data_IF_154787490675
#
_entry.id   IF_154787490675
#
_cell.length_a   1.000
_cell.length_b   1.000
_cell.length_c   1.000
_cell.angle_alpha   90.00
_cell.angle_beta   90.00
_cell.angle_gamma   90.00
#
_symmetry.space_group_name_H-M   'P 1'
#
loop_
_entity.id
_entity.type
_entity.pdbx_description
1 polymer ?
#
# COMPACT_ATOMS: atom_id res chain seq x y z
N UNK A 1 -12.40 -36.12 -43.33
CA UNK A 1 -12.70 -35.63 -44.59
C UNK A 1 -11.47 -34.68 -44.94
N UNK A 2 -10.30 -35.35 -45.50
CA UNK A 2 -8.92 -34.98 -45.77
C UNK A 2 -8.82 -35.20 -47.51
N UNK A 3 -10.10 -35.30 -48.30
CA UNK A 3 -10.07 -36.29 -49.65
C UNK A 3 -11.11 -35.64 -50.56
N UNK A 4 -10.71 -35.05 -51.20
CA UNK A 4 -11.31 -34.61 -52.27
C UNK A 4 -10.28 -34.89 -53.50
N UNK A 5 -9.49 -34.03 -53.62
CA UNK A 5 -8.38 -34.32 -54.81
C UNK A 5 -7.46 -35.33 -54.76
N UNK A 6 -7.14 -35.18 -53.39
CA UNK A 6 -5.90 -35.93 -52.91
C UNK A 6 -6.00 -37.46 -53.03
N UNK A 7 -7.68 -38.27 -51.76
CA UNK A 7 -8.02 -39.02 -51.96
C UNK A 7 -8.24 -40.16 -53.33
N UNK A 8 -8.68 -39.13 -54.35
CA UNK A 8 -9.00 -39.85 -55.86
C UNK A 8 -7.80 -40.42 -56.21
N UNK A 9 -7.01 -39.86 -56.02
CA UNK A 9 -5.57 -39.62 -56.38
C UNK A 9 -4.71 -41.28 -55.62
N UNK A 10 -5.35 -41.11 -54.87
CA UNK A 10 -4.28 -42.13 -53.57
C UNK A 10 -5.41 -43.65 -54.17
N UNK A 11 -6.37 -43.40 -54.55
CA UNK A 11 -7.48 -44.00 -55.29
C UNK A 11 -7.07 -44.80 -56.20
N UNK A 12 -6.87 -44.27 -56.91
CA UNK A 12 -6.77 -44.43 -58.30
C UNK A 12 -5.36 -44.92 -58.78
N UNK A 13 -4.69 -44.57 -57.39
CA UNK A 13 -2.65 -45.53 -57.24
C UNK A 13 -3.01 -47.07 -56.96
N UNK A 14 -3.91 -46.83 -55.78
CA UNK A 14 -4.10 -48.30 -55.07
C UNK A 14 -4.68 -49.39 -56.46
N UNK A 15 -5.47 -48.76 -56.84
CA UNK A 15 -6.21 -50.02 -58.02
C UNK A 15 -4.99 -49.54 -59.16
N UNK A 16 -4.08 -49.10 -59.74
CA UNK A 16 -3.17 -48.84 -60.04
C UNK A 16 -1.62 -50.03 -59.91
N UNK A 17 -1.53 -49.96 -58.44
CA UNK A 17 -0.62 -51.01 -58.10
C UNK A 17 -0.77 -52.03 -57.24
N UNK A 18 -1.43 -53.48 -57.75
CA UNK A 18 -1.83 -54.13 -56.78
C UNK A 18 -1.51 -54.73 -55.61
N UNK A 19 -0.16 -54.61 -55.45
CA UNK A 19 1.02 -54.76 -54.09
C UNK A 19 0.53 -53.92 -52.99
N UNK A 20 0.18 -53.08 -53.21
CA UNK A 20 -0.63 -52.36 -52.08
C UNK A 20 -1.63 -52.78 -51.61
N UNK A 21 -2.61 -53.46 -52.41
CA UNK A 21 -3.75 -53.62 -51.78
C UNK A 21 -3.38 -54.97 -51.48
N UNK A 22 -2.74 -56.20 -51.94
CA UNK A 22 -2.46 -57.13 -50.95
C UNK A 22 -0.98 -57.43 -49.95
N UNK A 23 -0.25 -56.79 -49.70
CA UNK A 23 0.49 -56.48 -49.20
C UNK A 23 0.67 -55.55 -48.21
N UNK A 24 -0.56 -54.74 -47.70
CA UNK A 24 -0.18 -53.53 -46.84
C UNK A 24 -1.58 -54.01 -46.16
N UNK A 25 -1.51 -53.51 -44.80
CA UNK A 25 -2.89 -53.06 -43.55
C UNK A 25 -3.26 -51.69 -43.83
N UNK A 26 -4.24 -51.22 -44.47
CA UNK A 26 -5.07 -50.20 -44.32
C UNK A 26 -5.25 -49.77 -42.69
N UNK A 27 -5.47 -48.98 -42.20
CA UNK A 27 -5.78 -48.90 -41.09
C UNK A 27 -6.32 -47.39 -40.87
N UNK A 28 -7.61 -47.40 -41.01
CA UNK A 28 -8.62 -45.96 -40.35
C UNK A 28 -8.60 -45.22 -39.27
N UNK A 29 -8.45 -43.89 -39.37
CA UNK A 29 -8.26 -43.10 -38.76
C UNK A 29 -9.46 -42.39 -38.10
N UNK A 30 -10.53 -42.63 -37.65
CA UNK A 30 -11.98 -41.93 -37.22
C UNK A 30 -11.35 -40.67 -36.75
N UNK A 31 -12.24 -39.82 -36.56
CA UNK A 31 -12.49 -38.55 -35.90
C UNK A 31 -12.26 -39.01 -34.28
N UNK A 32 -11.71 -38.09 -33.44
CA UNK A 32 -11.66 -38.65 -31.99
C UNK A 32 -13.18 -38.00 -31.48
N UNK A 33 -13.63 -39.27 -30.70
CA UNK A 33 -14.61 -39.76 -29.90
C UNK A 33 -14.95 -38.49 -28.68
N UNK A 34 -15.75 -38.06 -28.72
CA UNK A 34 -15.93 -36.89 -27.81
C UNK A 34 -15.52 -37.41 -26.13
N UNK A 35 -15.56 -38.44 -25.22
CA UNK A 35 -14.69 -39.13 -24.60
C UNK A 35 -13.38 -39.03 -24.38
N UNK A 36 -13.00 -39.51 -25.78
CA UNK A 36 -11.07 -39.48 -25.98
C UNK A 36 -11.03 -37.75 -25.81
N UNK A 37 -11.61 -37.07 -25.97
CA UNK A 37 -11.28 -35.10 -26.36
C UNK A 37 -11.41 -34.98 -24.90
N UNK A 38 -12.26 -35.41 -24.28
CA UNK A 38 -12.24 -35.15 -22.53
C UNK A 38 -11.14 -35.79 -21.90
N UNK A 39 -10.91 -36.94 -21.87
CA UNK A 39 -10.27 -37.61 -21.03
C UNK A 39 -8.63 -37.04 -21.34
N UNK A 40 -8.60 -36.34 -22.36
CA UNK A 40 -7.02 -36.16 -22.96
C UNK A 40 -7.37 -34.90 -22.25
N UNK A 41 -8.55 -33.61 -22.30
CA UNK A 41 -8.48 -32.65 -21.69
C UNK A 41 -8.74 -32.53 -20.21
N UNK A 42 -8.90 -33.34 -19.39
CA UNK A 42 -8.91 -34.02 -18.18
C UNK A 42 -7.60 -34.05 -17.49
N UNK A 43 -7.13 -35.14 -18.31
CA UNK A 43 -5.02 -35.87 -17.92
C UNK A 43 -4.97 -34.38 -17.94
N UNK A 44 -4.75 -33.02 -19.13
CA UNK A 44 -3.96 -32.23 -19.02
C UNK A 44 -4.21 -31.00 -17.75
N UNK A 45 -5.96 -30.95 -17.77
CA UNK A 45 -6.08 -29.80 -16.84
C UNK A 45 -5.78 -30.67 -15.49
N UNK A 46 -5.77 -31.56 -14.93
CA UNK A 46 -5.09 -32.59 -14.10
C UNK A 46 -3.64 -32.12 -13.13
N UNK A 47 -2.61 -31.79 -14.79
CA UNK A 47 -1.49 -31.05 -14.61
C UNK A 47 -1.16 -29.59 -14.02
N UNK A 48 -2.53 -28.93 -14.00
CA UNK A 48 -2.55 -27.70 -13.58
C UNK A 48 -2.83 -27.59 -12.20
N UNK A 49 -3.05 -26.32 -11.70
CA UNK A 49 -3.23 -25.64 -10.05
C UNK A 49 -4.31 -26.55 -9.45
N UNK A 50 -4.35 -26.87 -8.39
CA UNK A 50 -5.45 -27.62 -7.54
C UNK A 50 -6.94 -27.22 -7.87
N UNK A 51 -7.47 -25.42 -7.49
CA UNK A 51 -7.83 -24.96 -8.01
C UNK A 51 -8.64 -25.35 -9.52
N UNK A 52 -8.24 -25.82 -10.47
CA UNK A 52 -8.40 -26.53 -11.69
C UNK A 52 -9.16 -27.55 -11.75
N UNK A 53 -8.67 -28.07 -10.48
CA UNK A 53 -8.81 -30.37 -10.52
C UNK A 53 -10.30 -30.26 -9.94
N UNK A 54 -10.71 -29.44 -9.26
CA UNK A 54 -12.25 -29.70 -8.77
C UNK A 54 -13.37 -29.64 -9.79
N UNK A 55 -12.90 -28.65 -11.11
CA UNK A 55 -13.45 -28.08 -12.12
C UNK A 55 -13.33 -29.04 -13.25
N UNK A 56 -12.35 -29.59 -13.12
CA UNK A 56 -11.66 -29.97 -14.54
C UNK A 56 -12.54 -30.87 -15.32
N UNK A 57 -13.22 -31.77 -14.97
CA UNK A 57 -14.33 -32.78 -15.75
C UNK A 57 -15.18 -32.08 -16.42
N UNK A 58 -16.18 -30.87 -15.77
CA UNK A 58 -16.64 -29.63 -16.09
C UNK A 58 -15.81 -29.15 -17.60
N UNK A 59 -14.79 -28.56 -17.17
CA UNK A 59 -14.08 -27.93 -18.14
C UNK A 59 -13.59 -28.80 -19.31
N UNK A 60 -13.16 -29.76 -19.40
CA UNK A 60 -12.88 -30.57 -20.05
C UNK A 60 -14.13 -30.81 -21.34
N UNK A 61 -15.64 -31.44 -20.69
CA UNK A 61 -16.58 -31.74 -21.47
C UNK A 61 -17.12 -30.29 -22.24
N UNK A 62 -16.76 -29.02 -21.60
CA UNK A 62 -16.84 -28.04 -22.21
C UNK A 62 -15.76 -27.51 -23.45
N UNK A 63 -14.43 -27.49 -23.17
CA UNK A 63 -13.56 -28.08 -24.42
C UNK A 63 -14.00 -29.10 -25.06
N UNK A 64 -14.67 -30.56 -25.21
CA UNK A 64 -14.81 -31.12 -26.35
C UNK A 64 -16.00 -30.59 -27.02
N UNK A 65 -17.10 -29.84 -26.67
CA UNK A 65 -18.00 -29.09 -26.75
C UNK A 65 -17.88 -28.19 -27.67
N UNK A 66 -17.26 -27.53 -27.46
CA UNK A 66 -16.64 -25.95 -28.29
C UNK A 66 -15.98 -26.75 -29.43
N UNK A 67 -14.80 -27.71 -29.79
CA UNK A 67 -14.23 -28.41 -30.95
C UNK A 67 -15.11 -29.05 -31.54
N UNK A 68 -16.37 -29.67 -30.91
CA UNK A 68 -17.62 -30.07 -32.35
C UNK A 68 -18.19 -28.87 -32.40
N UNK A 69 -18.27 -28.12 -31.92
CA UNK A 69 -19.28 -26.62 -32.41
C UNK A 69 -18.04 -26.37 -33.61
N UNK A 70 -17.19 -26.13 -33.29
CA UNK A 70 -15.59 -25.33 -34.23
C UNK A 70 -16.03 -26.21 -35.57
N UNK A 71 -15.63 -27.53 -35.70
CA UNK A 71 -15.94 -28.59 -36.43
C UNK A 71 -16.94 -28.76 -37.38
N UNK A 72 -18.42 -28.00 -36.74
CA UNK A 72 -19.67 -28.04 -37.33
C UNK A 72 -20.02 -26.32 -38.17
N UNK A 73 -18.99 -25.35 -37.37
CA UNK A 73 -18.99 -24.25 -38.81
C UNK A 73 -17.82 -24.10 -39.65
N UNK A 74 -16.91 -24.89 -39.49
CA UNK A 74 -16.20 -25.10 -40.66
C UNK A 74 -16.62 -26.26 -41.57
N UNK A 75 -17.43 -27.28 -41.22
CA UNK A 75 -17.86 -27.86 -42.24
C UNK A 75 -19.55 -26.83 -42.62
N UNK A 76 -19.70 -25.72 -42.30
CA UNK A 76 -20.59 -24.83 -43.02
C UNK A 76 -19.87 -24.15 -44.08
N UNK A 77 -18.62 -23.51 -43.60
CA UNK A 77 -18.37 -22.81 -44.40
C UNK A 77 -17.02 -23.83 -45.71
N UNK A 78 -17.08 -24.82 -45.22
CA UNK A 78 -16.68 -25.82 -46.79
C UNK A 78 -17.56 -25.38 -48.05
N UNK A 79 -18.82 -26.12 -47.18
CA UNK A 79 -20.29 -26.01 -47.90
C UNK A 79 -20.53 -24.97 -48.64
N UNK A 80 -20.34 -23.95 -48.25
CA UNK A 80 -21.11 -22.23 -48.42
C UNK A 80 -20.05 -21.67 -49.35
N UNK A 81 -19.14 -21.71 -49.03
CA UNK A 81 -17.97 -20.86 -49.35
C UNK A 81 -16.79 -21.52 -50.05
N UNK A 82 -16.48 -23.08 -49.90
CA UNK A 82 -15.54 -24.07 -51.04
C UNK A 82 -14.07 -23.43 -50.16
N UNK A 83 -14.37 -22.80 -48.65
CA UNK A 83 -12.76 -22.38 -48.08
C UNK A 83 -12.52 -24.02 -47.59
N UNK A 84 -11.17 -24.32 -47.67
CA UNK A 84 -10.95 -25.72 -46.89
C UNK A 84 -10.18 -25.61 -45.45
N UNK A 85 -11.22 -25.13 -44.76
CA UNK A 85 -11.25 -25.28 -42.76
C UNK A 85 -11.40 -26.93 -42.32
N UNK A 86 -10.55 -27.08 -41.36
CA UNK A 86 -11.07 -28.06 -40.72
C UNK A 86 -10.36 -28.04 -39.50
N UNK A 87 -11.33 -28.75 -38.11
CA UNK A 87 -10.42 -29.00 -37.25
C UNK A 87 -9.66 -30.27 -37.06
N UNK A 88 -8.63 -29.98 -36.67
CA UNK A 88 -7.71 -31.30 -36.23
C UNK A 88 -7.18 -31.74 -34.81
N UNK A 89 -6.62 -32.94 -34.56
CA UNK A 89 -6.91 -33.05 -33.15
C UNK A 89 -5.43 -32.10 -32.85
N UNK A 90 -4.44 -32.05 -33.39
CA UNK A 90 -3.31 -31.03 -33.48
C UNK A 90 -4.12 -29.32 -32.71
N UNK A 91 -5.34 -29.10 -33.86
CA UNK A 91 -5.50 -27.86 -33.29
C UNK A 91 -6.47 -27.75 -31.52
N UNK A 92 -6.53 -28.47 -31.54
CA UNK A 92 -7.36 -29.46 -30.06
C UNK A 92 -6.13 -29.24 -29.26
N UNK A 93 -5.52 -30.23 -29.31
CA UNK A 93 -4.44 -30.06 -28.33
C UNK A 93 -3.54 -28.58 -27.75
N UNK A 94 -3.37 -28.04 -29.57
CA UNK A 94 -3.21 -26.79 -29.20
C UNK A 94 -3.99 -25.98 -28.42
N UNK A 95 -5.24 -25.92 -28.34
CA UNK A 95 -6.03 -25.14 -28.12
C UNK A 95 -6.38 -25.46 -26.26
N UNK A 96 -6.35 -26.44 -25.86
CA UNK A 96 -5.94 -27.28 -24.43
C UNK A 96 -4.67 -26.60 -24.12
N UNK A 97 -4.00 -26.69 -24.44
CA UNK A 97 -1.97 -26.50 -24.07
C UNK A 97 -2.04 -24.41 -24.05
N UNK A 98 -2.92 -23.77 -25.07
CA UNK A 98 -2.81 -22.44 -24.86
C UNK A 98 -4.13 -21.76 -23.87
N UNK A 99 -5.08 -22.65 -23.44
CA UNK A 99 -5.81 -22.22 -22.45
C UNK A 99 -5.16 -22.69 -20.69
N UNK A 100 -4.07 -23.59 -21.01
CA UNK A 100 -3.30 -23.45 -19.19
C UNK A 100 -2.45 -22.69 -19.28
N UNK A 101 -1.67 -22.30 -20.86
CA UNK A 101 -1.05 -20.65 -20.68
C UNK A 101 -1.45 -19.65 -20.19
N UNK A 102 -2.50 -19.70 -20.49
CA UNK A 102 -3.41 -18.20 -20.70
C UNK A 102 -4.28 -18.00 -18.93
N UNK A 103 -4.78 -19.42 -18.32
CA UNK A 103 -4.79 -19.05 -16.89
C UNK A 103 -4.15 -19.54 -15.96
N UNK A 104 -2.83 -20.02 -16.20
CA UNK A 104 -1.83 -20.00 -15.49
C UNK A 104 -1.32 -17.97 -15.28
N UNK A 105 -1.20 -17.29 -16.69
CA UNK A 105 -0.95 -16.19 -16.40
C UNK A 105 -1.83 -15.21 -15.75
N UNK A 106 -3.55 -15.70 -15.48
CA UNK A 106 -3.97 -15.04 -15.06
C UNK A 106 -4.26 -15.34 -13.71
N UNK A 107 -3.80 -16.31 -13.46
CA UNK A 107 -4.22 -16.90 -11.96
C UNK A 107 -3.16 -16.42 -11.18
N UNK A 108 -1.82 -16.08 -11.74
CA UNK A 108 -0.60 -15.76 -10.91
C UNK A 108 -0.84 -13.96 -11.27
N UNK A 109 -1.68 -13.61 -11.87
CA UNK A 109 -1.97 -11.99 -12.05
C UNK A 109 -2.40 -11.54 -10.98
N UNK A 110 -3.99 -12.04 -10.54
CA UNK A 110 -4.72 -12.80 -9.43
C UNK A 110 -4.59 -12.11 -8.31
N UNK A 111 -3.57 -13.77 -8.06
CA UNK A 111 -2.92 -14.08 -6.88
C UNK A 111 -1.80 -12.97 -6.67
N UNK A 112 -1.01 -12.17 -7.71
CA UNK A 112 -0.46 -10.80 -7.10
C UNK A 112 -0.93 -9.62 -6.50
N UNK A 113 -2.23 -9.41 -7.45
CA UNK A 113 -3.13 -8.61 -6.83
C UNK A 113 -3.57 -9.17 -5.82
N UNK A 114 -4.17 -9.97 -5.24
CA UNK A 114 -4.98 -10.67 -3.87
C UNK A 114 -3.69 -10.58 -2.54
N UNK A 115 -2.47 -10.63 -3.02
CA UNK A 115 -1.39 -10.38 -1.96
C UNK A 115 -0.95 -8.74 -1.72
N UNK A 116 -1.15 -7.90 -2.80
CA UNK A 116 -1.00 -6.32 -2.48
C UNK A 116 -1.95 -6.10 -1.60
N UNK A 117 -3.34 -6.63 -2.00
CA UNK A 117 -4.28 -6.24 -1.12
C UNK A 117 -4.30 -6.50 0.37
N UNK A 118 -3.91 -7.77 0.74
CA UNK A 118 -3.61 -8.54 1.45
C UNK A 118 -2.74 -7.74 2.64
N UNK A 119 -1.69 -7.33 1.78
CA UNK A 119 -0.63 -6.41 2.73
C UNK A 119 -1.17 -4.78 3.02
N UNK A 120 -1.68 -4.30 1.92
CA UNK A 120 -2.32 -3.03 1.95
C UNK A 120 -3.22 -3.29 3.36
N UNK A 121 -4.09 -4.11 3.52
CA UNK A 121 -5.07 -4.43 4.30
C UNK A 121 -4.40 -4.58 5.80
N UNK A 122 -3.18 -4.94 5.74
CA UNK A 122 -2.42 -5.43 6.86
C UNK A 122 -1.54 -3.81 7.19
N UNK A 123 -1.46 -2.60 6.80
CA UNK A 123 -1.19 -1.84 6.80
C UNK A 123 -2.00 -1.00 7.36
N UNK A 124 -3.23 -1.10 6.67
CA UNK A 124 -4.21 -0.50 7.03
C UNK A 124 -4.88 -0.44 8.89
N UNK A 125 -4.42 -2.26 9.70
CA UNK A 125 -5.06 -2.42 10.63
C UNK A 125 -3.62 -1.71 11.51
N UNK A 126 -2.46 -1.94 11.08
CA UNK A 126 -1.44 -1.39 11.76
C UNK A 126 -1.14 0.11 11.91
N UNK A 127 -1.75 1.09 11.03
CA UNK A 127 -1.98 2.69 11.13
C UNK A 127 -2.87 2.71 11.93
N UNK A 128 -4.17 1.48 11.77
CA UNK A 128 -5.22 2.57 12.68
C UNK A 128 -4.75 2.12 14.36
N UNK A 129 -4.04 0.72 14.51
CA UNK A 129 -3.72 0.88 16.02
C UNK A 129 -2.64 1.71 16.64
N UNK A 130 -1.62 2.03 15.54
CA UNK A 130 -0.86 3.37 15.82
C UNK A 130 -1.36 4.51 16.06
N UNK A 131 -2.87 4.44 15.59
CA UNK A 131 -3.66 5.80 16.17
C UNK A 131 -4.55 5.61 17.40
N UNK A 132 -4.75 4.66 17.63
CA UNK A 132 -5.37 4.39 18.85
C UNK A 132 -4.68 4.19 19.98
N UNK A 133 -3.14 4.44 19.71
CA UNK A 133 -2.00 4.63 20.78
C UNK A 133 -1.74 5.65 20.82
N UNK A 134 -1.48 7.01 19.40
CA UNK A 134 -1.35 7.98 19.87
C UNK A 134 -2.76 9.13 20.72
N UNK A 135 -3.39 8.12 20.65
CA UNK A 135 -4.82 8.74 21.20
C UNK A 135 -4.76 8.67 22.62
N UNK A 136 -3.83 7.68 23.12
CA UNK A 136 -4.06 7.64 24.37
C UNK A 136 -2.59 8.30 24.95
N UNK A 137 -1.47 8.39 24.07
CA UNK A 137 -0.48 9.35 24.43
C UNK A 137 -0.69 10.94 24.61
N UNK A 138 -1.26 11.07 23.95
CA UNK A 138 -2.32 12.59 23.22
C UNK A 138 -2.92 12.80 24.77
N UNK A 139 -4.00 11.66 25.20
CA UNK A 139 -4.71 12.22 26.25
C UNK A 139 -3.55 12.29 27.41
N UNK A 140 -2.96 11.49 27.78
CA UNK A 140 -2.00 11.40 28.89
C UNK A 140 -1.24 13.45 28.76
N UNK A 141 -0.49 13.12 27.64
CA UNK A 141 0.21 14.51 27.71
C UNK A 141 -0.58 15.81 27.57
N UNK A 142 -1.99 15.69 27.64
CA UNK A 142 -3.14 17.15 27.57
C UNK A 142 -3.36 17.09 29.48
N UNK A 143 -3.24 16.41 30.18
CA UNK A 143 -3.43 16.33 31.98
C UNK A 143 -2.05 16.57 32.45
N UNK A 144 -1.27 16.24 31.96
CA UNK A 144 0.23 16.81 32.07
C UNK A 144 0.34 18.24 32.26
N UNK A 145 0.19 18.61 30.67
CA UNK A 145 -0.21 19.58 30.33
C UNK A 145 -1.12 20.98 30.89
N UNK A 146 -2.11 20.49 30.96
CA UNK A 146 -3.14 21.19 32.12
C UNK A 146 -2.20 21.60 33.88
N UNK A 147 -2.05 20.43 34.13
CA UNK A 147 -1.48 20.44 35.49
C UNK A 147 -0.11 21.32 35.21
N UNK A 148 0.85 21.53 34.79
CA UNK A 148 1.68 22.02 34.82
C UNK A 148 1.09 23.94 33.93
N UNK A 149 0.46 23.88 33.72
CA UNK A 149 0.11 25.17 33.25
C UNK A 149 -0.86 25.93 34.39
N UNK A 150 -1.62 24.72 35.20
CA UNK A 150 -2.29 25.26 36.44
C UNK A 150 -0.74 25.74 37.74
N UNK A 151 0.20 25.22 37.78
CA UNK A 151 1.30 25.39 38.60
C UNK A 151 1.94 26.08 38.17
N UNK A 152 2.07 26.75 36.68
CA UNK A 152 3.01 27.99 36.32
C UNK A 152 2.30 29.29 36.76
N UNK A 153 1.02 29.37 36.16
CA UNK A 153 -0.10 30.05 36.72
C UNK A 153 0.03 30.74 38.08
N UNK A 154 -0.23 29.63 38.66
CA UNK A 154 -0.01 30.22 40.62
C UNK A 154 1.68 30.38 40.74
N UNK A 155 2.25 29.58 40.37
CA UNK A 155 3.86 30.38 40.41
C UNK A 155 3.61 31.63 40.10
N UNK A 156 3.45 31.70 38.83
CA UNK A 156 3.14 33.44 38.12
C UNK A 156 2.55 34.19 39.00
N UNK A 157 1.35 34.10 40.17
CA UNK A 157 0.59 34.70 41.04
C UNK A 157 1.14 35.02 42.20
N UNK A 158 2.19 33.84 42.42
CA UNK A 158 3.17 34.17 43.87
C UNK A 158 4.59 35.04 43.36
N UNK A 159 4.50 35.25 42.06
CA UNK A 159 6.13 35.94 41.71
C UNK A 159 5.55 37.70 41.61
N UNK A 160 4.04 37.42 40.99
CA UNK A 160 3.14 39.19 40.96
C UNK A 160 3.10 39.47 42.16
N UNK A 161 2.76 38.41 43.27
CA UNK A 161 2.48 38.90 44.91
C UNK A 161 4.17 39.38 45.82
N UNK A 162 5.12 38.91 45.46
CA UNK A 162 6.25 38.91 45.76
C UNK A 162 6.88 40.24 45.14
N UNK A 163 6.61 40.44 43.76
CA UNK A 163 7.14 41.79 43.34
C UNK A 163 6.41 42.76 43.11
N UNK A 164 5.39 42.65 44.11
CA UNK A 164 4.26 43.97 44.43
C UNK A 164 4.71 44.26 46.18
N UNK A 165 5.10 43.11 46.82
CA UNK A 165 5.82 43.61 48.24
C UNK A 165 6.73 44.00 48.23
N UNK A 166 8.26 43.53 47.09
CA UNK A 166 9.52 44.43 46.32
C UNK A 166 8.98 45.29 46.54
N UNK A 167 8.45 45.86 45.23
CA UNK A 167 8.38 47.38 44.95
C UNK A 167 7.75 48.04 45.95
N UNK A 168 6.99 47.50 47.00
CA UNK A 168 6.60 48.45 47.92
C UNK A 168 7.63 48.79 49.03
N UNK A 169 8.29 48.21 49.13
CA UNK A 169 9.82 48.06 49.91
C UNK A 169 10.80 48.41 49.87
N UNK A 170 10.90 48.64 48.49
CA UNK A 170 11.76 49.42 47.66
C UNK A 170 11.35 50.98 47.42
N UNK A 171 9.73 51.24 47.14
CA UNK A 171 9.54 52.81 47.29
C UNK A 171 9.79 53.07 49.10
N UNK A 172 9.81 52.12 49.95
CA UNK A 172 9.82 52.55 51.16
C UNK A 172 11.81 52.90 51.55
N UNK A 173 12.13 52.10 51.15
CA UNK A 173 13.72 52.21 51.27
C UNK A 173 14.01 53.76 50.63
N UNK A 174 13.48 53.77 49.37
CA UNK A 174 14.05 55.00 48.77
C UNK A 174 13.38 56.16 48.94
N UNK A 175 12.20 56.46 49.84
CA UNK A 175 11.73 57.49 50.71
C UNK A 175 12.81 57.74 51.85
N UNK A 176 13.16 56.66 52.58
CA UNK A 176 14.11 56.82 53.47
C UNK A 176 15.69 57.08 53.19
N UNK A 177 16.21 56.97 51.88
CA UNK A 177 17.18 57.37 51.32
C UNK A 177 17.12 58.38 50.94
N UNK A 178 15.78 58.92 50.70
CA UNK A 178 15.44 60.39 50.40
C UNK A 178 15.90 61.57 51.35
N UNK A 179 15.17 61.03 52.26
CA UNK A 179 15.34 61.52 53.75
C UNK A 179 16.62 61.59 54.21
N UNK A 180 17.54 60.56 54.29
CA UNK A 180 18.67 60.72 55.16
C UNK A 180 19.41 61.41 54.06
N UNK A 181 19.65 61.49 52.32
CA UNK A 181 20.36 62.64 51.58
C UNK A 181 19.68 63.61 51.82
N UNK A 182 18.66 64.69 52.39
CA UNK A 182 18.39 65.65 52.70
C UNK A 182 19.32 65.98 53.90
N UNK A 183 18.61 64.69 55.41
CA UNK A 183 18.91 65.39 56.41
C UNK A 183 21.11 65.90 56.52
N UNK A 184 21.76 64.48 55.37
CA UNK A 184 22.95 64.58 55.23
C UNK A 184 23.24 66.68 54.33
N UNK A 185 22.39 66.58 53.56
CA UNK A 185 22.98 67.98 53.14
C UNK A 185 22.83 69.00 53.95
N UNK A 186 21.45 68.71 55.34
CA UNK A 186 21.25 69.74 56.01
C UNK A 186 22.71 70.06 57.18
N UNK A 187 23.10 68.91 57.79
CA UNK A 187 24.28 68.62 57.90
C UNK A 187 25.42 69.17 57.38
N UNK A 188 25.84 68.92 56.80
CA UNK A 188 26.80 69.46 55.73
C UNK A 188 26.34 71.30 55.55
N UNK A 189 25.66 71.54 55.42
CA UNK A 189 25.15 73.00 55.21
C UNK A 189 25.38 73.67 57.21
N UNK A 190 25.21 72.98 57.86
CA UNK A 190 25.06 73.34 59.21
C UNK A 190 26.67 73.53 59.25
N UNK A 191 27.24 72.57 59.20
CA UNK A 191 29.24 71.98 59.24
C UNK A 191 29.71 73.13 58.34
N UNK A 192 29.11 73.84 57.24
CA UNK A 192 29.97 74.86 56.43
C UNK A 192 29.75 76.53 57.24
N UNK A 193 28.29 76.14 58.03
CA UNK A 193 28.09 77.67 58.59
C UNK A 193 28.80 77.38 59.77
N UNK A 194 29.40 76.05 60.76
CA UNK A 194 30.91 76.19 61.75
C UNK A 194 31.79 76.23 61.73
N UNK A 195 31.81 76.00 60.51
CA UNK A 195 33.45 76.23 59.43
C UNK A 195 33.87 77.34 59.25
N UNK A 196 32.50 78.19 58.61
CA UNK A 196 33.07 79.47 58.60
C UNK A 196 33.29 80.47 59.49
N UNK A 197 32.46 80.24 60.64
CA UNK A 197 31.94 80.59 62.33
C UNK A 197 33.74 80.56 62.14
N UNK A 198 34.15 79.47 62.74
CA UNK A 198 35.35 79.30 63.08
C UNK A 198 36.36 79.79 62.46
N UNK A 199 36.59 79.92 61.13
CA UNK A 199 37.41 80.67 60.25
C UNK A 199 37.59 82.80 60.73
N UNK A 200 35.99 82.88 60.95
CA UNK A 200 36.18 84.26 61.40
C UNK A 200 36.50 84.74 63.02
N UNK A 201 36.40 83.35 63.50
CA UNK A 201 37.04 83.37 64.97
C UNK A 201 38.75 83.15 65.01
N UNK A 202 39.23 82.82 64.04
CA UNK A 202 40.76 82.53 63.82
C UNK A 202 42.01 83.72 63.99
N UNK A 203 41.44 84.78 63.32
CA UNK A 203 41.72 86.19 63.43
C UNK A 203 41.98 87.20 64.81
N UNK A 204 41.03 86.26 65.57
CA UNK A 204 40.60 86.56 67.17
C UNK A 204 41.66 86.30 68.07
N UNK A 205 42.26 84.99 68.11
CA UNK A 205 43.00 83.89 69.15
C UNK A 205 44.39 84.49 69.26
N UNK A 206 45.44 84.98 67.96
CA UNK A 206 46.22 85.19 67.84
C UNK A 206 46.71 86.80 67.82
N UNK A 207 46.56 87.38 69.30
CA UNK A 207 47.45 88.57 70.09
C UNK A 207 47.12 87.50 71.22
#
# INVERSE_FOLDING_TARGET
AFYSNKANALVANAFRYPALQSYCHVIYFLPWPEESLVEFAESRLSEMDQAVSDSSELIAKHMSHVYASADAAFAREREEHGRPCFATPISFISYVDHFASVFDGKHKEVTRLAAEIATGLQKLDEASQDIEDMREEIAESETVLQDAQRASADMLKQISARTAVADKKRGEAQIVRDAAEAHLALVDADRAEIASDMEASLPAIAE
#
